data_IF_541124567226
#
_entry.id   IF_541124567226
#
_cell.length_a   1.000
_cell.length_b   1.000
_cell.length_c   1.000
_cell.angle_alpha   90.00
_cell.angle_beta   90.00
_cell.angle_gamma   90.00
#
_symmetry.space_group_name_H-M   'P 1'
#
loop_
_entity.id
_entity.type
_entity.pdbx_description
1 polymer ?
#
# COMPACT_ATOMS: atom_id res chain seq x y z
N UNK A 1 6.96 -31.27 -23.77
CA UNK A 1 6.20 -31.45 -23.37
C UNK A 1 5.01 -31.02 -23.46
N UNK A 2 3.71 -31.35 -23.23
CA UNK A 2 2.92 -30.29 -22.77
C UNK A 2 2.71 -30.49 -21.11
N UNK A 3 2.54 -29.17 -20.92
CA UNK A 3 2.72 -28.71 -19.39
C UNK A 3 1.60 -29.76 -18.85
N UNK A 4 1.07 -30.17 -17.74
CA UNK A 4 -0.65 -31.30 -17.13
C UNK A 4 -0.95 -30.03 -16.69
N UNK A 5 -2.11 -29.86 -16.86
CA UNK A 5 -3.44 -28.69 -16.86
C UNK A 5 -2.92 -28.44 -15.32
N UNK A 6 -2.56 -29.32 -14.30
CA UNK A 6 -2.37 -28.86 -12.49
C UNK A 6 -1.17 -27.46 -12.58
N UNK A 7 -0.30 -27.33 -13.92
CA UNK A 7 0.96 -26.70 -13.47
C UNK A 7 0.41 -25.73 -14.60
N UNK A 8 0.23 -25.70 -14.88
CA UNK A 8 -0.72 -24.24 -15.89
C UNK A 8 -1.54 -23.83 -14.68
N UNK A 9 -2.80 -24.21 -14.16
CA UNK A 9 -3.23 -23.94 -12.89
C UNK A 9 -2.40 -23.17 -12.29
N UNK A 10 -1.48 -23.56 -11.29
CA UNK A 10 -0.24 -23.41 -10.44
C UNK A 10 0.40 -22.09 -11.33
N UNK A 11 0.76 -22.38 -12.13
CA UNK A 11 1.16 -20.88 -13.01
C UNK A 11 0.27 -19.80 -13.16
N UNK A 12 -1.05 -19.95 -13.40
CA UNK A 12 -1.28 -18.98 -13.38
C UNK A 12 -1.80 -18.06 -12.26
N UNK A 13 -2.09 -19.04 -11.09
CA UNK A 13 -2.19 -18.77 -9.53
C UNK A 13 -1.06 -18.03 -9.45
N UNK A 14 -0.04 -17.93 -9.57
CA UNK A 14 1.72 -17.63 -8.88
C UNK A 14 1.86 -16.10 -9.93
N UNK A 15 1.42 -15.97 -11.24
CA UNK A 15 0.92 -14.60 -11.80
C UNK A 15 -0.02 -14.06 -10.82
N UNK A 16 -0.93 -14.79 -10.64
CA UNK A 16 -1.92 -13.90 -9.94
C UNK A 16 -1.54 -13.29 -8.82
N UNK A 17 -0.90 -13.95 -8.18
CA UNK A 17 -0.05 -13.58 -6.63
C UNK A 17 0.91 -12.45 -6.97
N UNK A 18 1.63 -12.80 -7.85
CA UNK A 18 2.41 -11.77 -8.23
C UNK A 18 2.46 -10.32 -8.34
N UNK A 19 1.07 -10.54 -8.99
CA UNK A 19 0.59 -9.49 -9.43
C UNK A 19 -0.07 -8.31 -8.25
N UNK A 20 -0.56 -9.37 -7.65
CA UNK A 20 -1.31 -8.41 -5.93
C UNK A 20 -0.28 -8.26 -5.55
N UNK A 21 0.64 -8.77 -5.32
CA UNK A 21 1.74 -8.39 -4.27
C UNK A 21 2.48 -7.44 -4.80
N UNK A 22 2.74 -7.57 -6.01
CA UNK A 22 2.97 -5.99 -6.99
C UNK A 22 2.15 -4.52 -7.01
N UNK A 23 1.14 -4.78 -6.95
CA UNK A 23 0.15 -4.00 -6.41
C UNK A 23 0.30 -3.32 -5.40
N UNK A 24 -0.15 -4.22 -4.18
CA UNK A 24 0.31 -3.49 -2.87
C UNK A 24 1.53 -3.03 -2.63
N UNK A 25 2.81 -3.52 -3.00
CA UNK A 25 3.87 -2.99 -2.48
C UNK A 25 4.39 -1.15 -3.30
N UNK A 26 3.51 -1.33 -4.60
CA UNK A 26 3.17 -0.22 -5.36
C UNK A 26 2.59 0.99 -4.52
N UNK A 27 1.16 0.59 -4.01
CA UNK A 27 0.29 1.53 -3.01
C UNK A 27 1.52 1.80 -2.13
N UNK A 28 2.19 0.95 -1.80
CA UNK A 28 3.20 1.44 0.00
C UNK A 28 4.09 2.38 -0.78
N UNK A 29 4.56 2.10 -1.41
CA UNK A 29 5.73 2.94 -1.92
C UNK A 29 5.15 4.42 -2.41
N UNK A 30 4.19 4.20 -3.33
CA UNK A 30 3.30 5.34 -3.35
C UNK A 30 2.68 6.06 -2.61
N UNK A 31 2.29 6.15 -1.17
CA UNK A 31 1.65 6.25 0.29
C UNK A 31 3.10 6.96 1.15
N UNK A 32 4.03 6.16 0.94
CA UNK A 32 5.17 6.32 1.54
C UNK A 32 6.27 8.07 0.93
N UNK A 33 6.54 7.77 -0.27
CA UNK A 33 6.50 8.45 -1.29
C UNK A 33 6.08 10.20 -1.41
N UNK A 34 4.59 10.41 -1.18
CA UNK A 34 4.21 11.22 -1.32
C UNK A 34 3.97 11.80 0.43
N UNK A 35 3.83 11.13 1.33
CA UNK A 35 3.81 11.68 2.75
C UNK A 35 5.31 11.98 2.82
N UNK A 36 6.64 12.06 2.30
CA UNK A 36 7.56 12.02 2.47
C UNK A 36 7.57 13.50 1.60
N UNK A 37 7.20 13.43 0.38
CA UNK A 37 7.17 14.90 -0.38
C UNK A 37 6.46 16.09 0.64
N UNK A 38 4.96 15.59 1.09
CA UNK A 38 4.19 16.61 1.97
C UNK A 38 5.00 16.82 3.06
N UNK A 39 5.64 16.32 4.33
CA UNK A 39 6.09 16.37 5.00
C UNK A 39 7.59 16.69 5.18
N UNK A 40 8.42 16.25 4.15
CA UNK A 40 9.79 15.88 4.61
C UNK A 40 9.98 14.54 4.92
N UNK A 41 11.09 14.33 5.55
CA UNK A 41 11.66 13.14 6.31
C UNK A 41 10.27 12.18 6.72
N UNK A 42 10.28 11.19 6.41
CA UNK A 42 9.37 10.12 6.94
C UNK A 42 9.45 9.71 8.22
N UNK A 43 9.20 9.89 9.23
CA UNK A 43 9.58 9.88 10.37
C UNK A 43 8.77 8.22 10.78
N UNK A 44 8.96 7.76 12.21
CA UNK A 44 8.45 6.56 12.26
C UNK A 44 6.66 6.55 12.78
N UNK A 45 6.48 7.59 13.12
CA UNK A 45 5.12 7.54 13.60
C UNK A 45 4.41 7.73 12.13
N UNK A 46 5.04 8.20 11.11
CA UNK A 46 4.07 8.46 9.35
C UNK A 46 4.55 7.13 8.98
N UNK A 47 5.17 6.25 8.99
CA UNK A 47 5.47 4.94 9.00
C UNK A 47 4.53 4.11 9.45
N UNK A 48 4.58 3.88 10.68
CA UNK A 48 3.64 3.69 11.27
C UNK A 48 2.02 3.13 11.37
N UNK A 49 1.48 3.95 10.42
CA UNK A 49 0.48 4.29 9.58
C UNK A 49 0.10 3.74 8.92
N UNK A 50 1.21 3.65 7.23
CA UNK A 50 1.29 3.26 6.08
C UNK A 50 -0.07 2.25 6.25
N UNK A 51 0.31 0.97 6.82
CA UNK A 51 -0.48 0.04 6.70
C UNK A 51 -1.16 -0.15 7.08
N UNK A 52 -1.87 0.79 7.74
CA UNK A 52 -3.45 1.06 8.29
C UNK A 52 -4.00 2.10 7.30
N UNK A 53 -3.31 3.02 6.56
CA UNK A 53 -3.82 3.59 5.54
C UNK A 53 -4.38 2.95 4.42
N UNK A 54 -3.79 1.96 4.19
CA UNK A 54 -3.80 1.28 3.04
C UNK A 54 -4.58 0.02 3.23
N UNK A 55 -5.42 0.05 4.02
CA UNK A 55 -6.71 -1.03 4.06
C UNK A 55 -7.37 -0.56 3.72
N UNK A 56 -7.81 0.96 3.31
CA UNK A 56 -8.78 1.78 2.53
C UNK A 56 -8.63 1.41 0.68
N UNK A 57 -9.21 1.42 0.00
CA UNK A 57 -8.93 1.77 -1.48
C UNK A 57 -7.98 3.13 -1.65
N UNK A 58 -7.30 2.66 -2.80
CA UNK A 58 -6.74 3.85 -3.17
C UNK A 58 -7.35 5.26 -3.53
N UNK A 59 -8.68 5.31 -3.68
CA UNK A 59 -9.75 6.32 -4.31
C UNK A 59 -10.23 6.90 -3.24
N UNK A 60 -9.86 6.21 -1.54
CA UNK A 60 -10.27 6.76 -0.38
C UNK A 60 -8.89 6.99 0.45
N UNK A 61 -7.85 6.45 0.33
CA UNK A 61 -6.78 6.94 0.89
C UNK A 61 -6.20 8.36 0.06
N UNK A 62 -6.30 8.36 -0.93
CA UNK A 62 -5.49 9.09 -1.61
C UNK A 62 -5.78 10.99 -1.82
N UNK A 63 -6.65 11.03 -1.52
CA UNK A 63 -7.15 12.16 -1.10
C UNK A 63 -7.09 12.50 0.32
N UNK A 64 -7.21 11.66 1.45
CA UNK A 64 -6.85 11.92 2.31
C UNK A 64 -5.32 11.93 2.71
N UNK A 65 -4.24 11.71 2.21
CA UNK A 65 -2.71 11.61 2.24
C UNK A 65 -2.81 12.78 1.47
N UNK A 66 -3.36 13.96 0.65
CA UNK A 66 -3.22 14.78 -0.04
C UNK A 66 -4.07 16.09 0.85
N UNK A 67 -4.94 15.89 1.55
CA UNK A 67 -5.75 16.94 2.31
C UNK A 67 -5.07 17.16 3.46
N UNK A 68 -5.48 15.90 4.17
CA UNK A 68 -4.79 15.61 6.01
C UNK A 68 -3.86 16.66 6.30
N UNK A 69 -3.84 17.20 7.71
CA UNK A 69 -2.31 17.35 8.02
C UNK A 69 -1.71 16.57 8.62
N UNK A 70 -0.29 16.33 8.94
CA UNK A 70 0.33 15.30 9.41
C UNK A 70 -0.04 14.63 11.00
N UNK A 71 -0.69 15.84 11.93
CA UNK A 71 -1.22 15.32 13.05
C UNK A 71 -2.97 14.87 12.82
N UNK A 72 -3.43 15.56 12.05
CA UNK A 72 -4.88 14.57 11.54
C UNK A 72 -4.51 13.37 10.61
N UNK A 73 -3.43 12.73 9.98
CA UNK A 73 -3.22 11.43 9.48
C UNK A 73 -2.91 10.57 10.49
N UNK A 74 -2.28 11.39 11.72
CA UNK A 74 -1.52 10.16 12.97
C UNK A 74 -2.50 10.19 14.17
N UNK A 75 -3.38 11.21 14.14
CA UNK A 75 -4.55 11.11 15.14
C UNK A 75 -5.54 9.87 14.58
N UNK A 76 -5.93 9.67 13.25
CA UNK A 76 -6.86 9.04 12.55
C UNK A 76 -6.26 7.71 12.38
N UNK A 77 -5.18 7.51 11.96
CA UNK A 77 -4.37 5.92 11.47
C UNK A 77 -3.68 5.55 12.71
N UNK A 78 -3.19 6.10 13.73
CA UNK A 78 -2.44 5.47 14.82
C UNK A 78 -3.48 4.88 15.55
N UNK A 79 -3.21 3.28 15.76
CA UNK A 79 -3.39 3.01 16.60
C UNK A 79 -2.82 2.64 18.03
N UNK A 80 -4.09 2.50 18.94
CA UNK A 80 -3.54 2.64 20.19
C UNK A 80 -2.95 1.27 20.81
#
# INVERSE_FOLDING_TARGET
MDLSPLYKEQLAKAEQEGFQQGLQLGERATALNLLRFRFGALDEQLNAIVDNVLLLPSEEFMPLLLQLSREELLARFKQE
#
